data_IF_621524617892
#
_entry.id   IF_621524617892
#
_cell.length_a   1.000
_cell.length_b   1.000
_cell.length_c   1.000
_cell.angle_alpha   90.00
_cell.angle_beta   90.00
_cell.angle_gamma   90.00
#
_symmetry.space_group_name_H-M   'P 1'
#
loop_
_entity.id
_entity.type
_entity.pdbx_description
1 polymer ?
#
# COMPACT_ATOMS: atom_id res chain seq x y z
N UNK A 1 17.26 19.68 7.37
CA UNK A 1 16.45 18.45 6.99
C UNK A 1 15.95 17.45 8.32
N UNK A 2 15.03 17.39 8.82
CA UNK A 2 14.72 16.82 10.62
C UNK A 2 14.84 15.09 9.62
N UNK A 3 15.62 13.97 10.19
CA UNK A 3 14.76 13.03 10.16
C UNK A 3 13.78 12.38 10.47
N UNK A 4 13.43 11.21 10.37
CA UNK A 4 12.16 10.58 10.49
C UNK A 4 13.08 9.55 11.76
N UNK A 5 11.76 9.68 12.93
CA UNK A 5 12.36 9.41 14.08
C UNK A 5 11.97 8.18 14.15
N UNK A 6 12.66 7.13 15.23
CA UNK A 6 12.08 5.49 15.81
C UNK A 6 12.52 4.91 14.06
N UNK A 7 13.19 5.08 13.09
CA UNK A 7 13.56 4.12 12.10
C UNK A 7 14.96 4.35 12.09
N UNK A 8 15.70 3.02 11.43
CA UNK A 8 17.00 2.86 11.18
C UNK A 8 17.51 1.40 11.89
N UNK A 9 19.17 1.07 11.47
CA UNK A 9 19.77 0.31 11.89
C UNK A 9 19.15 -0.94 12.07
N UNK A 10 18.10 -1.97 10.88
CA UNK A 10 17.92 -2.76 10.17
C UNK A 10 18.61 -3.05 9.11
N UNK A 11 18.59 -4.83 8.59
CA UNK A 11 19.08 -5.22 7.94
C UNK A 11 18.95 -4.50 6.47
N UNK A 12 20.49 -5.05 5.75
CA UNK A 12 20.23 -4.00 4.49
C UNK A 12 19.37 -4.73 3.53
N UNK A 13 18.51 -3.66 2.74
CA UNK A 13 17.08 -4.57 1.78
C UNK A 13 17.72 -4.01 0.39
N UNK A 14 17.45 -4.82 -0.74
CA UNK A 14 17.36 -4.06 -1.96
C UNK A 14 16.11 -4.05 -2.39
N UNK A 15 16.11 -2.87 -2.93
CA UNK A 15 14.26 -2.11 -3.88
C UNK A 15 14.10 -2.95 -4.96
N UNK A 16 13.09 -3.28 -4.84
CA UNK A 16 11.92 -3.82 -6.17
C UNK A 16 11.38 -2.32 -6.10
N UNK A 17 11.75 -2.01 -8.19
CA UNK A 17 11.09 -0.89 -8.73
C UNK A 17 9.51 -1.50 -9.26
N UNK A 18 8.33 -1.08 -8.64
CA UNK A 18 7.03 -1.84 -8.33
C UNK A 18 6.14 -0.78 -9.12
N UNK A 19 5.20 -1.45 -10.20
CA UNK A 19 4.68 -0.70 -11.10
C UNK A 19 3.52 -0.21 -10.35
N UNK A 20 3.41 0.93 -10.14
CA UNK A 20 2.09 1.34 -9.07
C UNK A 20 1.32 2.41 -10.19
N UNK A 21 1.84 2.31 -11.84
CA UNK A 21 1.20 3.05 -12.29
C UNK A 21 -0.07 2.59 -13.32
N UNK A 22 0.71 0.92 -13.48
CA UNK A 22 0.28 0.22 -14.44
C UNK A 22 -0.28 1.20 -15.82
N UNK A 23 0.74 1.71 -16.51
CA UNK A 23 0.80 2.78 -17.51
C UNK A 23 0.57 1.67 -18.76
N UNK A 24 0.99 0.78 -18.94
CA UNK A 24 1.21 -0.26 -19.90
C UNK A 24 -0.15 -1.13 -20.26
N UNK A 25 -0.81 0.02 -20.88
CA UNK A 25 -2.81 -0.56 -21.39
C UNK A 25 -2.49 -1.19 -22.89
N UNK A 26 -3.39 -1.97 -22.35
CA UNK A 26 -3.86 -2.95 -23.80
C UNK A 26 -3.00 -4.03 -23.94
N UNK A 27 -1.99 -4.58 -23.17
CA UNK A 27 -0.89 -5.29 -23.65
C UNK A 27 -0.96 -6.27 -22.12
N UNK A 28 -1.49 -7.59 -22.94
CA UNK A 28 -1.46 -8.91 -21.60
C UNK A 28 -0.19 -9.05 -20.93
N UNK A 29 -0.13 -9.76 -19.87
CA UNK A 29 1.27 -9.93 -19.27
C UNK A 29 0.83 -11.19 -17.98
N UNK A 30 1.74 -12.18 -18.32
CA UNK A 30 1.83 -13.33 -17.59
C UNK A 30 2.48 -13.03 -16.20
N UNK A 31 1.84 -13.45 -15.03
CA UNK A 31 2.64 -13.70 -13.66
C UNK A 31 3.30 -15.14 -14.03
N UNK A 32 4.77 -14.53 -13.58
CA UNK A 32 5.96 -15.39 -14.31
C UNK A 32 6.36 -15.90 -12.66
N UNK A 33 6.01 -15.26 -11.67
CA UNK A 33 6.92 -15.71 -9.91
C UNK A 33 5.66 -14.75 -9.33
N UNK A 34 5.57 -14.92 -7.92
CA UNK A 34 5.35 -14.33 -6.79
C UNK A 34 6.32 -14.30 -5.80
N UNK A 35 6.83 -13.31 -5.52
CA UNK A 35 8.22 -13.09 -4.62
C UNK A 35 7.84 -12.03 -3.36
N UNK A 36 9.17 -11.88 -2.74
CA UNK A 36 9.11 -11.94 -1.02
C UNK A 36 9.33 -10.45 -1.70
N UNK A 37 8.97 -9.05 -0.93
CA UNK A 37 9.70 -8.14 -0.69
C UNK A 37 10.08 -7.19 0.36
N UNK A 38 11.41 -7.05 0.96
CA UNK A 38 11.43 -6.98 2.18
C UNK A 38 11.30 -5.48 2.21
N UNK A 39 10.62 -4.60 1.75
CA UNK A 39 10.67 -3.29 1.81
C UNK A 39 9.41 -2.88 2.00
N UNK A 40 7.88 -4.04 2.02
CA UNK A 40 6.61 -3.74 2.31
C UNK A 40 6.47 -5.24 2.76
N UNK A 41 5.00 -4.78 2.99
CA UNK A 41 4.09 -6.12 3.84
C UNK A 41 3.45 -6.98 2.84
N UNK A 42 3.18 -6.45 1.55
CA UNK A 42 2.78 -7.45 0.28
C UNK A 42 3.66 -8.04 0.02
N UNK A 43 2.92 -9.45 -0.63
CA UNK A 43 3.99 -10.24 -1.56
C UNK A 43 3.66 -9.34 -3.23
N UNK A 44 4.78 -9.38 -3.89
CA UNK A 44 4.78 -8.95 -5.41
C UNK A 44 4.69 -9.90 -5.81
N UNK A 45 4.31 -9.93 -8.03
CA UNK A 45 4.16 -10.57 -8.61
C UNK A 45 5.23 -9.85 -9.82
N UNK A 46 5.85 -10.64 -10.45
CA UNK A 46 7.06 -10.60 -11.73
C UNK A 46 6.03 -11.00 -12.68
N UNK A 47 5.70 -9.51 -13.40
CA UNK A 47 4.90 -9.59 -14.47
C UNK A 47 5.88 -9.99 -15.90
N UNK A 48 5.52 -10.59 -17.21
CA UNK A 48 6.03 -11.10 -18.05
C UNK A 48 5.13 -10.43 -19.32
N UNK A 49 5.22 -9.15 -19.78
CA UNK A 49 4.46 -8.58 -20.86
C UNK A 49 4.90 -9.70 -22.45
N UNK A 50 3.76 -9.44 -23.21
CA UNK A 50 3.76 -10.15 -24.48
C UNK A 50 5.16 -9.33 -25.30
N UNK A 51 5.26 -8.36 -25.06
CA UNK A 51 6.87 -7.47 -26.04
C UNK A 51 7.54 -7.46 -25.08
N UNK A 52 7.66 -8.82 -23.90
CA UNK A 52 8.99 -9.39 -23.09
C UNK A 52 9.49 -8.33 -22.02
N UNK A 53 9.36 -6.76 -21.95
CA UNK A 53 8.88 -6.57 -20.73
C UNK A 53 8.88 -6.82 -19.88
N UNK A 54 9.42 -6.84 -18.28
CA UNK A 54 9.22 -7.24 -16.93
C UNK A 54 9.18 -6.63 -16.18
N UNK A 55 8.01 -6.52 -15.52
CA UNK A 55 7.16 -5.47 -14.18
C UNK A 55 7.37 -6.52 -12.93
N UNK A 56 7.42 -5.65 -11.93
CA UNK A 56 6.41 -5.91 -10.85
C UNK A 56 5.72 -5.12 -10.33
N UNK A 57 4.05 -5.89 -9.66
CA UNK A 57 3.13 -5.55 -9.35
C UNK A 57 2.77 -5.97 -7.71
N UNK A 58 1.73 -5.18 -7.27
CA UNK A 58 1.66 -5.77 -6.13
C UNK A 58 0.60 -6.77 -6.80
N UNK A 59 1.30 -8.22 -5.73
CA UNK A 59 0.43 -9.15 -5.84
C UNK A 59 -1.15 -9.45 -4.77
N UNK A 60 -2.11 -9.12 -6.04
CA UNK A 60 -3.40 -9.76 -4.94
C UNK A 60 -3.97 -10.62 -4.66
N UNK A 61 -4.74 -10.53 -3.85
CA UNK A 61 -5.27 -12.08 -3.15
C UNK A 61 -5.32 -13.16 -4.10
N UNK A 62 -5.40 -14.43 -4.25
CA UNK A 62 -6.36 -15.56 -5.40
C UNK A 62 -5.31 -15.51 -6.84
N UNK A 63 -3.97 -14.45 -6.80
CA UNK A 63 -3.58 -14.31 -8.06
C UNK A 63 -2.36 -15.65 -7.99
N UNK A 64 -2.56 -16.32 -8.68
CA UNK A 64 -1.51 -17.64 -8.76
C UNK A 64 -0.77 -17.30 -10.67
N UNK A 65 0.64 -17.45 -10.06
CA UNK A 65 1.55 -18.26 -10.92
C UNK A 65 1.00 -18.56 -12.40
N UNK A 66 1.13 -17.96 -13.74
CA UNK A 66 0.43 -18.15 -15.05
C UNK A 66 -0.72 -17.78 -15.41
N UNK A 67 -1.18 -16.54 -14.30
CA UNK A 67 -2.44 -16.03 -14.87
C UNK A 67 -1.84 -14.81 -15.71
N UNK A 68 -2.96 -14.47 -16.41
CA UNK A 68 -2.95 -13.42 -17.57
C UNK A 68 -3.19 -12.18 -16.41
N UNK A 69 -3.21 -11.17 -16.66
CA UNK A 69 -3.15 -9.90 -16.09
C UNK A 69 -3.34 -8.36 -17.14
N UNK A 70 -3.89 -7.48 -17.27
CA UNK A 70 -4.22 -6.96 -18.56
C UNK A 70 -4.26 -5.58 -17.55
N UNK A 71 -4.05 -4.00 -18.04
CA UNK A 71 -4.67 -3.18 -17.75
C UNK A 71 -5.37 -2.31 -18.76
N UNK A 72 -6.05 -1.60 -18.71
CA UNK A 72 -7.00 -0.76 -19.93
C UNK A 72 -8.02 -0.81 -19.79
N UNK A 73 -9.19 -0.38 -20.75
CA UNK A 73 -10.37 -0.17 -20.15
C UNK A 73 -11.15 -1.10 -21.00
N UNK A 74 -10.81 -1.81 -21.27
CA UNK A 74 -11.28 -3.03 -22.35
C UNK A 74 -10.71 -4.36 -20.92
N UNK A 75 -10.27 -4.27 -20.15
CA UNK A 75 -9.82 -5.27 -19.26
C UNK A 75 -10.91 -6.04 -18.33
N UNK A 76 -10.94 -7.05 -18.29
CA UNK A 76 -11.84 -7.49 -17.44
C UNK A 76 -11.80 -6.97 -16.16
N UNK A 77 -13.14 -7.56 -15.03
CA UNK A 77 -12.82 -7.31 -13.83
C UNK A 77 -12.62 -8.57 -12.73
N UNK A 78 -10.87 -8.97 -13.14
CA UNK A 78 -10.79 -9.84 -12.51
C UNK A 78 -9.22 -9.39 -11.44
N UNK A 79 -9.26 -10.04 -10.60
CA UNK A 79 -7.81 -9.98 -9.34
C UNK A 79 -6.68 -9.21 -10.09
N UNK A 80 -6.07 -7.91 -10.08
CA UNK A 80 -4.84 -7.99 -11.26
C UNK A 80 -4.95 -6.92 -11.95
N UNK A 81 -5.82 -7.21 -12.78
CA UNK A 81 -6.51 -6.26 -13.62
C UNK A 81 -6.85 -4.66 -13.16
N UNK A 82 -6.00 -3.58 -14.01
CA UNK A 82 -6.33 -2.11 -13.41
C UNK A 82 -6.99 -1.62 -14.88
N UNK A 83 -7.99 -1.14 -14.21
CA UNK A 83 -9.08 -0.08 -14.83
C UNK A 83 -9.03 1.58 -14.36
N UNK A 84 -9.47 2.30 -14.80
CA UNK A 84 -9.85 3.31 -14.35
C UNK A 84 -11.32 3.42 -13.23
N UNK A 85 -11.45 4.01 -12.19
CA UNK A 85 -12.74 3.78 -11.41
C UNK A 85 -14.01 3.98 -12.19
N UNK A 86 -14.06 4.42 -13.41
CA UNK A 86 -15.61 4.85 -14.59
C UNK A 86 -15.34 3.51 -14.74
N UNK A 87 -14.73 2.42 -15.14
CA UNK A 87 -15.03 1.34 -16.22
C UNK A 87 -15.09 0.13 -15.04
N UNK A 88 -14.89 0.55 -13.33
CA UNK A 88 -15.31 -0.86 -12.61
C UNK A 88 -16.45 -0.63 -11.83
N UNK A 89 -17.28 -1.41 -11.96
CA UNK A 89 -18.96 -1.96 -10.88
C UNK A 89 -18.80 -1.00 -9.70
N UNK A 90 -19.80 -0.41 -9.58
CA UNK A 90 -19.90 -0.33 -7.95
C UNK A 90 -20.20 -1.60 -7.18
N UNK A 91 -19.54 -1.67 -5.77
CA UNK A 91 -19.60 -3.17 -5.08
C UNK A 91 -17.92 -3.57 -4.89
N UNK A 92 -17.47 -2.92 -5.91
CA UNK A 92 -16.01 -3.68 -6.73
C UNK A 92 -15.05 -3.60 -5.17
N UNK A 93 -14.33 -4.45 -4.97
CA UNK A 93 -13.08 -4.72 -4.29
C UNK A 93 -12.38 -4.10 -5.05
N UNK A 94 -11.23 -3.14 -4.45
CA UNK A 94 -10.13 -3.04 -5.34
C UNK A 94 -8.69 -2.72 -4.31
N UNK A 95 -7.61 -2.29 -5.10
CA UNK A 95 -6.61 -1.81 -4.33
C UNK A 95 -5.80 -1.07 -5.24
N UNK A 96 -4.41 -0.52 -4.61
CA UNK A 96 -3.28 0.33 -5.24
C UNK A 96 -4.02 1.69 -5.84
N UNK A 97 -5.10 2.42 -5.49
CA UNK A 97 -5.74 3.33 -5.71
C UNK A 97 -5.18 4.70 -5.93
N UNK A 98 -5.13 5.28 -6.74
CA UNK A 98 -4.45 6.80 -7.89
C UNK A 98 -5.47 7.88 -6.57
N UNK A 99 -4.71 8.82 -6.36
CA UNK A 99 -5.85 10.07 -5.70
C UNK A 99 -5.67 10.83 -6.54
N UNK A 100 -4.51 11.37 -8.06
CA UNK A 100 -4.76 11.89 -9.06
C UNK A 100 -4.40 10.99 -10.15
N UNK A 101 -4.37 11.37 -11.43
CA UNK A 101 -4.58 10.65 -12.47
C UNK A 101 -2.95 10.60 -13.22
N UNK A 102 -2.49 9.41 -13.39
CA UNK A 102 -1.81 9.03 -13.94
C UNK A 102 -0.47 9.25 -12.94
N UNK A 103 -0.43 9.24 -11.98
CA UNK A 103 0.38 9.53 -10.74
C UNK A 103 0.78 8.16 -10.09
N UNK A 104 0.18 7.20 -10.34
CA UNK A 104 0.31 5.91 -9.79
C UNK A 104 -0.40 5.55 -8.17
N UNK A 105 -0.79 4.47 -7.87
CA UNK A 105 -1.65 4.06 -7.11
C UNK A 105 -0.62 4.45 -5.72
N UNK A 106 -1.66 5.18 -4.40
CA UNK A 106 -1.11 5.43 -3.20
C UNK A 106 -1.42 5.01 -2.20
N UNK A 107 -3.00 4.45 -2.10
CA UNK A 107 -3.98 3.89 -1.26
C UNK A 107 -4.18 2.25 -1.72
N UNK A 108 -4.41 2.03 -0.32
CA UNK A 108 -4.60 0.02 -0.55
C UNK A 108 -3.11 -0.40 -0.66
N UNK A 109 -2.37 -0.44 -0.31
CA UNK A 109 -0.79 -0.72 -0.77
C UNK A 109 -0.16 -1.99 -0.04
N UNK A 110 -0.43 -2.19 1.15
CA UNK A 110 -0.06 -2.77 1.97
C UNK A 110 -0.83 -4.03 2.26
N UNK A 111 -0.22 -5.25 2.78
CA UNK A 111 -0.70 -6.71 2.64
C UNK A 111 -2.26 -6.81 3.73
N UNK A 112 -3.23 -7.54 2.69
CA UNK A 112 -4.39 -7.54 3.60
C UNK A 112 -5.40 -6.49 3.05
N UNK A 113 -5.00 -5.05 2.76
CA UNK A 113 -5.50 -4.41 2.55
C UNK A 113 -6.61 -3.85 1.48
N UNK A 114 -7.64 -3.47 1.27
CA UNK A 114 -8.37 -3.02 0.41
C UNK A 114 -9.02 -1.71 0.42
N UNK A 115 -9.75 -1.38 -0.90
CA UNK A 115 -10.74 -0.09 -0.75
C UNK A 115 -11.81 -0.72 -1.30
N UNK A 116 -13.36 -0.16 -1.30
CA UNK A 116 -14.54 -0.47 -2.26
C UNK A 116 -15.22 0.81 -3.16
N UNK A 117 -15.68 0.20 -3.95
CA UNK A 117 -16.02 1.69 -4.45
C UNK A 117 -17.99 1.56 -4.26
N UNK A 118 -18.12 2.71 -3.67
CA UNK A 118 -19.50 2.54 -2.59
C UNK A 118 -20.38 3.57 -4.12
N UNK A 119 -20.09 4.43 -5.00
CA UNK A 119 -21.20 4.84 -5.60
C UNK A 119 -20.27 5.48 -6.63
N UNK A 120 -20.84 5.87 -7.62
CA UNK A 120 -20.43 7.26 -8.93
C UNK A 120 -21.65 7.89 -9.11
N UNK A 121 -20.20 9.47 -8.67
CA UNK A 121 -21.69 10.78 -8.98
C UNK A 121 -20.83 11.51 -10.13
N UNK A 122 -21.25 12.34 -10.78
CA UNK A 122 -20.82 13.31 -12.08
C UNK A 122 -19.40 12.47 -12.36
N UNK A 123 -18.34 13.58 -12.02
CA UNK A 123 -17.22 13.03 -11.82
C UNK A 123 -15.82 12.65 -10.97
N UNK A 124 -16.66 11.92 -10.20
CA UNK A 124 -16.27 11.62 -9.35
C UNK A 124 -16.63 9.91 -8.62
N UNK A 125 -15.64 9.03 -7.87
CA UNK A 125 -15.87 8.18 -7.64
C UNK A 125 -15.87 7.99 -5.76
N UNK A 126 -16.83 7.17 -4.80
CA UNK A 126 -16.74 7.38 -3.50
C UNK A 126 -15.90 6.03 -3.10
N UNK A 127 -15.04 6.20 -3.09
CA UNK A 127 -13.95 5.28 -2.03
C UNK A 127 -14.40 5.03 -1.12
N UNK A 128 -14.81 3.63 -0.25
CA UNK A 128 -14.45 3.13 0.92
C UNK A 128 -13.00 2.83 1.07
N UNK A 129 -12.22 3.93 1.77
CA UNK A 129 -10.69 3.30 2.53
C UNK A 129 -10.96 2.53 3.36
N UNK A 130 -9.13 2.11 3.63
CA UNK A 130 -9.37 0.97 4.48
C UNK A 130 -9.47 1.14 5.90
N UNK A 131 -9.26 3.20 6.17
CA UNK A 131 -9.65 3.66 7.75
C UNK A 131 -10.97 3.93 8.02
N UNK A 132 -12.05 3.40 7.25
CA UNK A 132 -13.55 3.09 6.94
C UNK A 132 -13.60 5.11 6.66
N UNK A 133 -12.87 5.13 6.03
CA UNK A 133 -13.48 7.28 5.39
C UNK A 133 -13.41 6.98 4.25
N UNK A 134 -15.07 7.90 3.86
CA UNK A 134 -15.29 7.80 2.26
C UNK A 134 -14.77 8.93 1.55
N UNK A 135 -14.11 8.54 1.07
CA UNK A 135 -13.07 9.72 0.23
C UNK A 135 -14.01 9.74 -1.36
N UNK A 136 -14.00 11.18 -2.13
CA UNK A 136 -14.37 11.23 -3.59
C UNK A 136 -12.78 11.37 -4.53
N UNK A 137 -13.11 10.58 -5.26
CA UNK A 137 -11.77 10.45 -5.87
C UNK A 137 -12.18 10.11 -7.29
N UNK A 138 -11.48 11.07 -8.73
CA UNK A 138 -11.77 11.51 -9.94
C UNK A 138 -12.09 10.22 -10.37
N UNK A 139 -12.61 9.90 -11.44
CA UNK A 139 -13.15 9.05 -12.08
C UNK A 139 -12.54 8.46 -13.08
N UNK A 140 -11.32 9.46 -13.62
CA UNK A 140 -10.09 9.11 -14.09
C UNK A 140 -8.93 8.23 -13.64
N UNK A 141 -8.92 8.50 -12.32
CA UNK A 141 -8.28 7.93 -11.27
C UNK A 141 -8.45 6.15 -11.62
N UNK A 142 -6.93 5.76 -11.99
CA UNK A 142 -6.91 3.99 -11.76
C UNK A 142 -6.95 3.34 -10.81
N UNK A 143 -7.13 2.06 -10.39
CA UNK A 143 -7.32 0.89 -9.42
C UNK A 143 -7.50 -0.34 -9.83
N UNK A 144 -6.11 -1.32 -9.31
CA UNK A 144 -6.16 -2.42 -9.15
C UNK A 144 -7.53 -3.43 -9.24
N UNK A 145 -8.06 -4.51 -9.48
CA UNK A 145 -9.14 -5.03 -9.05
C UNK A 145 -8.54 -6.09 -7.99
N UNK A 146 -9.57 -6.37 -6.67
CA UNK A 146 -8.95 -7.59 -5.91
C UNK A 146 -8.45 -6.50 -4.49
N UNK A 147 -8.35 -7.37 -3.31
CA UNK A 147 -7.77 -7.35 -2.25
C UNK A 147 -5.89 -7.48 -2.58
N UNK A 148 -5.42 -6.71 -1.90
CA UNK A 148 -3.43 -7.09 -1.37
C UNK A 148 -3.64 -8.74 -0.89
N UNK A 149 -2.75 -9.47 -1.23
CA UNK A 149 -2.52 -10.91 -0.97
C UNK A 149 -1.46 -10.72 0.54
N UNK A 150 -1.16 -11.92 1.44
CA UNK A 150 -0.28 -11.70 2.27
C UNK A 150 -1.44 -11.41 3.50
N UNK A 151 -2.64 -11.87 4.10
CA UNK A 151 -4.23 -11.24 4.32
C UNK A 151 -3.42 -11.22 5.86
N UNK A 152 -2.65 -12.86 5.74
CA UNK A 152 -2.13 -13.15 7.78
C UNK A 152 -1.23 -12.68 7.61
N UNK A 153 -0.52 -11.49 7.31
CA UNK A 153 0.58 -10.73 8.06
C UNK A 153 0.31 -10.43 9.13
N UNK A 154 -1.11 -9.12 9.07
CA UNK A 154 -1.60 -8.52 10.63
C UNK A 154 -1.06 -9.41 11.88
N UNK A 155 -1.71 -10.93 11.90
CA UNK A 155 -1.44 -12.07 12.71
C UNK A 155 -0.25 -12.26 13.08
N UNK A 156 1.08 -11.59 12.53
CA UNK A 156 2.57 -12.16 12.80
C UNK A 156 2.57 -11.76 14.17
N UNK A 157 3.24 -12.56 15.24
CA UNK A 157 3.75 -11.98 16.39
C UNK A 157 5.11 -12.15 16.09
N UNK A 158 5.67 -10.66 16.42
CA UNK A 158 7.15 -10.65 16.51
C UNK A 158 8.40 -11.83 17.45
N UNK A 159 7.53 -11.37 18.58
CA UNK A 159 8.40 -12.62 19.66
C UNK A 159 9.47 -11.66 20.63
N UNK A 160 9.93 -11.22 19.81
CA UNK A 160 11.28 -10.58 20.88
C UNK A 160 11.29 -8.73 20.23
N UNK A 161 11.94 -8.32 20.95
CA UNK A 161 12.18 -6.76 20.47
C UNK A 161 13.61 -6.83 19.65
N UNK A 162 14.55 -7.07 19.81
CA UNK A 162 15.57 -7.61 18.47
C UNK A 162 14.96 -8.08 17.25
N UNK A 163 13.63 -8.54 16.90
CA UNK A 163 13.54 -8.46 15.50
C UNK A 163 12.89 -7.71 15.28
N UNK A 164 12.38 -6.34 16.14
CA UNK A 164 12.01 -5.20 15.84
C UNK A 164 13.09 -4.67 14.77
N UNK A 165 14.22 -4.23 15.67
CA UNK A 165 15.38 -3.48 15.64
C UNK A 165 16.20 -4.27 14.23
N UNK A 166 16.46 -5.50 13.90
CA UNK A 166 16.15 -6.19 12.90
C UNK A 166 15.69 -5.70 11.22
N UNK A 167 14.24 -5.07 11.68
CA UNK A 167 13.32 -4.82 10.66
C UNK A 167 13.65 -3.31 10.60
N UNK A 168 14.54 -2.48 11.55
CA UNK A 168 14.59 -0.78 10.94
C UNK A 168 14.11 -0.57 12.67
N UNK A 169 12.98 -1.11 13.28
CA UNK A 169 12.45 -0.13 14.20
C UNK A 169 13.08 -0.12 15.22
N UNK A 170 13.08 1.09 15.74
CA UNK A 170 13.84 1.95 16.82
C UNK A 170 12.75 2.05 17.96
N UNK A 171 13.74 1.76 19.39
CA UNK A 171 12.66 1.78 20.38
C UNK A 171 11.64 3.45 20.25
N UNK A 172 10.66 3.21 20.77
CA UNK A 172 9.96 4.87 21.48
C UNK A 172 10.23 5.38 22.68
N UNK A 173 10.66 6.48 22.25
CA UNK A 173 10.35 7.44 23.47
C UNK A 173 9.50 7.72 23.96
N UNK A 174 9.02 8.30 24.79
CA UNK A 174 7.36 9.16 25.32
C UNK A 174 7.85 10.36 25.18
N UNK A 175 7.35 11.30 25.13
CA UNK A 175 7.54 12.96 25.26
C UNK A 175 7.83 13.20 26.76
N UNK A 176 6.77 12.55 27.50
CA UNK A 176 6.76 13.34 29.07
C UNK A 176 8.49 12.71 29.51
N UNK A 177 9.63 11.86 28.81
CA UNK A 177 10.88 11.57 29.55
C UNK A 177 11.69 12.49 28.53
N UNK A 178 11.23 13.70 27.53
CA UNK A 178 12.13 14.36 26.98
C UNK A 178 12.42 15.83 27.89
N UNK A 179 13.38 15.88 27.50
CA UNK A 179 13.69 17.65 27.47
C UNK A 179 12.40 18.70 27.24
N UNK A 180 12.07 20.04 27.74
CA UNK A 180 11.10 21.22 27.20
C UNK A 180 11.03 21.18 25.94
N UNK A 181 12.41 21.36 25.06
CA UNK A 181 12.87 21.65 23.75
C UNK A 181 12.33 20.61 23.09
N UNK A 182 12.61 19.12 23.15
CA UNK A 182 12.16 18.14 22.48
C UNK A 182 10.61 17.76 22.38
N UNK A 183 10.05 18.14 23.36
CA UNK A 183 8.67 17.58 23.28
C UNK A 183 7.52 18.35 24.34
N UNK A 184 6.22 19.23 23.46
CA UNK A 184 5.67 19.46 25.16
C UNK A 184 5.06 19.01 26.45
N UNK A 185 5.62 17.32 26.35
CA UNK A 185 5.19 16.69 27.89
C UNK A 185 6.47 17.05 28.20
N UNK A 186 7.98 17.34 27.52
CA UNK A 186 9.01 17.22 28.14
C UNK A 186 9.16 18.26 29.63
N UNK A 187 10.57 17.75 30.57
CA UNK A 187 10.39 18.43 32.14
C UNK A 187 9.58 18.36 32.80
N UNK A 188 9.92 19.21 33.87
CA UNK A 188 9.73 19.03 35.36
C UNK A 188 10.34 17.87 35.98
N UNK A 189 10.15 17.94 37.57
CA UNK A 189 10.64 16.72 38.11
C UNK A 189 9.82 15.37 38.64
N UNK A 190 9.98 14.15 38.50
CA UNK A 190 9.37 13.08 38.87
C UNK A 190 8.38 12.62 37.86
N UNK A 191 7.41 11.88 38.19
CA UNK A 191 5.83 11.94 37.37
C UNK A 191 5.70 13.27 36.79
N UNK A 192 6.00 14.20 35.97
CA UNK A 192 5.18 15.41 35.54
C UNK A 192 3.91 14.92 35.07
N UNK A 193 2.64 15.55 35.35
CA UNK A 193 1.30 15.49 34.41
C UNK A 193 2.02 15.84 33.18
N UNK A 194 1.69 14.81 32.02
CA UNK A 194 1.65 15.64 30.48
C UNK A 194 1.53 17.35 30.74
N UNK A 195 1.61 18.33 29.44
CA UNK A 195 1.85 19.24 29.04
C UNK A 195 0.29 19.25 28.50
N UNK A 196 0.74 20.23 27.55
CA UNK A 196 -0.41 20.07 26.08
C UNK A 196 -0.78 19.22 25.01
N UNK A 197 -1.46 18.94 24.84
CA UNK A 197 -1.89 18.15 23.55
C UNK A 197 -0.65 18.63 22.37
N UNK A 198 0.23 17.55 21.98
CA UNK A 198 1.19 18.34 21.49
C UNK A 198 0.49 18.59 19.43
#
# INVERSE_FOLDING_TARGET
>A
RITSRRRGGGHKRRYRIIDFKRDKDNIPAKVAAIEYDPNRTARIALLTYADGEKRYILAPDKLTVGDSVISGETADIIPGNSLKLKDIPVGTIVHNVELQPGKGGQIARSAGVNAQILAKEGKFAHVKMPSSEVRLIRQECKATIGQVGNINHENITLGKAGRSRWKGKRPSVRGVVMNPHDHPHGGGEGKSPAGRHP
#
